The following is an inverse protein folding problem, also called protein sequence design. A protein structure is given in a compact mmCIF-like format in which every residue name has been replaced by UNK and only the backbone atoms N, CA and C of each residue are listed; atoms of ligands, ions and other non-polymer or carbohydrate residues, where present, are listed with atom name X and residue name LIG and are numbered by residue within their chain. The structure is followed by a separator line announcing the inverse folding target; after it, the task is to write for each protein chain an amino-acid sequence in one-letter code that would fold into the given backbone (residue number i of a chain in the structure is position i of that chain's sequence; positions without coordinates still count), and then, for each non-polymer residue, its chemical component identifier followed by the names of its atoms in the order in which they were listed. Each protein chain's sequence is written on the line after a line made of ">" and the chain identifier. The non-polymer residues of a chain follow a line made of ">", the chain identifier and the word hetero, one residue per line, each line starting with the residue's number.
data_IF_554164550676
#
_entry.id   IF_554164550676
#
_cell.length_a   1.000
_cell.length_b   1.000
_cell.length_c   1.000
_cell.angle_alpha   90.00
_cell.angle_beta   90.00
_cell.angle_gamma   90.00
#
_symmetry.space_group_name_H-M   'P 1'
#
loop_
_entity.id
_entity.type
_entity.pdbx_description
1 polymer ?
#
# COMPACT_ATOMS: atom_id res chain seq x y z
N UNK A 1 -27.66 -80.40 -2.22
CA UNK A 1 -28.81 -79.78 -3.18
C UNK A 1 -28.79 -78.22 -2.59
N UNK A 2 -28.37 -77.44 -3.58
CA UNK A 2 -28.24 -76.03 -4.10
C UNK A 2 -27.66 -74.84 -3.34
N UNK A 3 -27.03 -74.40 -3.85
CA UNK A 3 -26.01 -72.90 -3.87
C UNK A 3 -27.13 -71.64 -2.99
N UNK A 4 -26.39 -71.03 -2.70
CA UNK A 4 -26.67 -69.31 -2.70
C UNK A 4 -25.29 -68.84 -2.03
N UNK A 5 -24.79 -67.46 -2.45
CA UNK A 5 -23.25 -66.94 -2.76
C UNK A 5 -23.56 -65.27 -2.33
N UNK A 6 -22.50 -64.74 -1.86
CA UNK A 6 -22.11 -63.54 -1.47
C UNK A 6 -22.10 -63.15 0.11
N UNK A 7 -20.67 -62.40 0.38
CA UNK A 7 -20.03 -61.33 0.09
C UNK A 7 -18.83 -60.64 0.94
N UNK A 8 -17.90 -60.33 0.57
CA UNK A 8 -17.08 -59.43 1.53
C UNK A 8 -16.87 -59.24 2.77
N UNK A 9 -15.85 -59.72 3.34
CA UNK A 9 -14.65 -57.98 4.11
C UNK A 9 -13.34 -58.47 3.70
N UNK A 10 -12.53 -58.29 2.90
CA UNK A 10 -10.90 -58.06 3.52
C UNK A 10 -10.33 -56.35 3.84
N UNK A 11 -10.34 -56.75 5.28
CA UNK A 11 -9.46 -55.44 5.52
C UNK A 11 -8.40 -54.93 5.56
N UNK A 12 -8.31 -54.18 4.33
CA UNK A 12 -6.92 -53.44 3.90
C UNK A 12 -6.81 -51.89 4.24
N UNK A 13 -6.37 -51.98 5.15
CA UNK A 13 -5.68 -50.80 6.08
C UNK A 13 -5.29 -49.62 5.09
N UNK A 14 -5.30 -49.06 4.08
CA UNK A 14 -4.82 -47.77 3.48
C UNK A 14 -4.77 -46.71 4.20
N UNK A 15 -3.21 -46.49 4.75
CA UNK A 15 -3.05 -45.50 5.45
C UNK A 15 -2.74 -44.21 3.88
N UNK A 16 -4.27 -43.49 4.51
CA UNK A 16 -4.53 -41.88 3.56
C UNK A 16 -3.22 -41.24 4.35
N UNK A 17 -2.31 -40.82 3.53
CA UNK A 17 -1.32 -39.59 4.25
C UNK A 17 -1.84 -38.32 3.20
N UNK A 18 -3.06 -37.74 3.65
CA UNK A 18 -3.24 -36.31 3.53
C UNK A 18 -2.24 -35.76 3.91
N UNK A 19 -1.10 -34.97 3.16
CA UNK A 19 -0.42 -33.95 2.27
C UNK A 19 -1.17 -33.04 2.30
N UNK A 20 -0.71 -32.36 3.57
CA UNK A 20 -0.96 -30.74 3.14
C UNK A 20 -0.17 -30.06 2.36
N UNK A 21 -0.26 -29.55 0.90
CA UNK A 21 0.82 -28.72 0.69
C UNK A 21 0.42 -27.54 0.79
N UNK A 22 1.05 -27.08 1.53
CA UNK A 22 1.40 -25.43 1.76
C UNK A 22 1.89 -25.39 0.53
N UNK A 23 0.77 -24.35 0.14
CA UNK A 23 0.78 -23.50 -1.12
C UNK A 23 2.32 -22.93 -0.67
N UNK A 24 3.52 -22.79 -1.19
CA UNK A 24 4.40 -21.61 -0.73
C UNK A 24 4.36 -20.74 -1.59
N UNK A 25 3.98 -19.55 -1.02
CA UNK A 25 3.56 -18.12 -1.72
C UNK A 25 5.07 -17.67 -2.55
N UNK A 26 4.89 -18.37 -3.53
CA UNK A 26 6.68 -17.89 -4.53
C UNK A 26 6.11 -16.49 -4.74
N UNK A 27 7.54 -15.92 -4.52
CA UNK A 27 8.27 -14.48 -4.70
C UNK A 27 7.60 -14.24 -6.32
N UNK A 28 7.44 -13.02 -6.28
CA UNK A 28 6.49 -12.28 -7.93
C UNK A 28 7.98 -12.34 -8.70
N UNK A 29 7.53 -13.04 -10.03
CA UNK A 29 8.98 -13.03 -10.83
C UNK A 29 9.61 -11.82 -11.05
N UNK A 30 9.39 -10.91 -10.74
CA UNK A 30 9.78 -8.90 -11.25
C UNK A 30 10.59 -8.87 -9.70
N UNK A 31 11.54 -8.23 -9.42
CA UNK A 31 12.40 -7.86 -8.44
C UNK A 31 11.94 -6.42 -7.93
N UNK A 32 10.76 -6.51 -6.77
CA UNK A 32 10.28 -5.32 -5.96
C UNK A 32 10.99 -3.74 -6.95
N UNK A 33 12.19 -3.80 -6.86
CA UNK A 33 13.00 -2.60 -7.14
C UNK A 33 12.67 -2.30 -7.90
N UNK A 34 12.84 -3.39 -9.35
CA UNK A 34 12.02 -2.85 -10.84
C UNK A 34 10.72 -2.65 -11.12
N UNK A 35 9.92 -3.16 -10.28
CA UNK A 35 8.64 -2.24 -10.42
C UNK A 35 8.42 -1.04 -9.55
N UNK A 36 8.54 -0.79 -8.70
CA UNK A 36 8.37 0.40 -8.21
C UNK A 36 9.33 1.40 -8.85
N UNK A 37 10.57 1.05 -9.03
CA UNK A 37 11.20 2.25 -9.91
C UNK A 37 10.53 2.46 -11.32
N UNK A 38 10.02 1.37 -12.31
CA UNK A 38 9.05 1.83 -13.18
C UNK A 38 7.97 2.30 -13.05
N UNK A 39 7.20 1.86 -12.01
CA UNK A 39 5.78 2.53 -12.34
C UNK A 39 6.31 3.99 -11.42
N UNK A 40 7.14 4.30 -11.07
CA UNK A 40 7.40 5.96 -10.45
C UNK A 40 7.84 6.72 -12.03
N UNK A 41 8.89 5.78 -12.85
CA UNK A 41 9.80 6.62 -13.73
C UNK A 41 8.31 7.19 -14.99
N UNK A 42 7.54 5.74 -14.78
CA UNK A 42 6.20 6.35 -15.70
C UNK A 42 5.09 6.90 -15.68
N UNK A 43 4.97 7.49 -14.44
CA UNK A 43 4.01 8.36 -13.86
C UNK A 43 5.22 9.51 -14.27
N UNK A 44 6.85 9.64 -13.60
CA UNK A 44 7.13 11.03 -13.58
C UNK A 44 6.51 11.32 -15.12
N UNK A 45 6.99 10.43 -16.01
CA UNK A 45 7.10 10.79 -17.29
C UNK A 45 5.80 11.32 -17.59
N UNK A 46 5.17 10.55 -17.67
CA UNK A 46 3.31 11.27 -17.95
C UNK A 46 2.88 12.37 -17.23
N UNK A 47 3.17 12.78 -16.15
CA UNK A 47 3.07 14.28 -15.51
C UNK A 47 3.92 15.36 -16.26
N UNK A 48 4.75 15.34 -17.13
CA UNK A 48 5.88 15.98 -17.63
C UNK A 48 5.23 16.33 -19.22
N UNK A 49 4.50 14.96 -19.62
CA UNK A 49 3.89 15.27 -21.10
C UNK A 49 2.49 15.68 -20.88
N UNK A 50 2.32 15.99 -19.89
CA UNK A 50 0.71 16.65 -19.44
C UNK A 50 0.63 17.28 -18.38
N UNK A 51 1.44 18.02 -18.38
CA UNK A 51 1.59 18.85 -17.02
C UNK A 51 0.63 20.28 -16.88
N UNK A 52 0.78 21.06 -18.13
CA UNK A 52 -0.44 22.00 -18.25
C UNK A 52 -1.88 21.73 -18.36
N UNK A 53 -2.09 20.54 -18.56
CA UNK A 53 -3.42 20.09 -18.29
C UNK A 53 -3.63 19.36 -17.39
N UNK A 54 -2.79 19.08 -16.52
CA UNK A 54 -3.10 18.11 -15.59
C UNK A 54 -3.19 19.61 -14.18
N UNK A 55 -2.20 20.77 -14.01
CA UNK A 55 -2.34 22.03 -13.26
C UNK A 55 -3.77 23.01 -14.24
N UNK A 56 -4.33 22.67 -15.45
CA UNK A 56 -5.63 23.33 -15.27
C UNK A 56 -6.53 22.94 -14.53
N UNK A 57 -6.50 21.09 -14.34
CA UNK A 57 -7.77 20.28 -14.05
C UNK A 57 -7.29 19.46 -13.16
N UNK A 58 -6.84 19.95 -11.48
CA UNK A 58 -6.62 19.01 -10.81
C UNK A 58 -7.91 18.37 -10.30
N UNK A 59 -8.90 18.04 -10.51
CA UNK A 59 -9.97 16.81 -9.94
C UNK A 59 -9.85 15.92 -11.43
N UNK A 60 -9.35 16.34 -12.70
CA UNK A 60 -9.43 15.50 -13.84
C UNK A 60 -7.28 14.89 -13.07
N UNK A 61 -6.68 15.66 -12.64
CA UNK A 61 -5.78 14.38 -12.40
C UNK A 61 -5.83 13.90 -11.24
N UNK A 62 -6.25 13.95 -10.20
CA UNK A 62 -6.94 13.01 -8.85
C UNK A 62 -7.36 11.79 -9.19
N UNK A 63 -7.79 11.55 -10.53
CA UNK A 63 -8.25 10.32 -11.33
C UNK A 63 -7.18 9.57 -11.99
N UNK A 64 -6.21 10.66 -12.62
CA UNK A 64 -4.54 10.11 -12.68
C UNK A 64 -4.09 9.39 -11.83
N UNK A 65 -4.18 10.16 -10.85
CA UNK A 65 -3.41 9.44 -9.74
C UNK A 65 -4.23 8.34 -9.19
N UNK A 66 -5.27 8.54 -8.81
CA UNK A 66 -6.02 6.81 -8.74
C UNK A 66 -5.83 5.85 -9.85
N UNK A 67 -5.73 6.22 -10.93
CA UNK A 67 -5.77 4.75 -11.82
C UNK A 67 -4.49 4.95 -11.86
N UNK A 68 -3.37 5.53 -12.33
CA UNK A 68 -2.15 5.08 -11.99
C UNK A 68 -0.95 4.66 -11.51
N UNK A 69 -1.28 5.42 -9.99
CA UNK A 69 -0.36 4.96 -8.76
C UNK A 69 -1.41 3.94 -7.78
N UNK A 70 -2.59 4.48 -7.28
CA UNK A 70 -3.48 3.49 -6.21
C UNK A 70 -3.27 1.69 -6.57
N UNK A 71 -3.13 1.96 -7.90
CA UNK A 71 -2.82 0.18 -8.42
C UNK A 71 -1.21 -0.27 -7.56
N UNK A 72 -0.71 0.55 -7.79
CA UNK A 72 0.46 -0.09 -6.57
C UNK A 72 1.13 -0.15 -5.14
N UNK A 73 -0.41 0.12 -4.90
CA UNK A 73 -0.77 0.48 -3.37
C UNK A 73 -1.47 -1.09 -2.54
N UNK A 74 -1.05 -1.79 -1.19
CA UNK A 74 -2.27 -2.32 -0.69
C UNK A 74 -3.32 -1.25 0.04
N UNK A 75 -4.27 -0.76 -0.58
CA UNK A 75 -4.84 0.23 0.41
C UNK A 75 -5.60 -0.36 1.36
N UNK A 76 -6.06 -1.52 1.24
CA UNK A 76 -6.75 -2.27 2.20
C UNK A 76 -5.73 -2.32 3.69
N UNK A 77 -4.80 -2.91 3.30
CA UNK A 77 -3.40 -3.17 4.04
C UNK A 77 -2.82 -1.94 5.07
N UNK A 78 -2.84 -0.78 4.39
CA UNK A 78 -2.08 0.23 4.63
C UNK A 78 -3.10 0.80 5.38
N UNK A 79 -5.08 0.76 5.49
CA UNK A 79 -5.89 1.52 6.27
C UNK A 79 -5.85 0.48 7.60
N UNK A 80 -5.80 -0.50 7.31
CA UNK A 80 -5.68 -1.59 8.66
C UNK A 80 -4.54 -1.32 9.29
N UNK A 81 -3.48 -0.96 9.22
CA UNK A 81 -2.19 -1.28 9.24
C UNK A 81 -2.42 0.26 10.73
N UNK A 82 -3.29 1.57 9.74
CA UNK A 82 -3.22 2.91 10.11
C UNK A 82 -4.51 2.83 11.27
N UNK A 83 -5.19 2.10 11.08
CA UNK A 83 -6.73 2.50 11.94
C UNK A 83 -5.99 1.39 13.42
N UNK A 84 -4.97 0.41 13.13
CA UNK A 84 -4.16 -0.78 14.25
C UNK A 84 -5.35 -1.23 15.06
N UNK A 85 -5.44 -1.21 16.52
CA UNK A 85 -6.36 -1.86 17.19
C UNK A 85 -7.86 -1.59 16.42
N UNK A 86 -7.88 -0.25 16.24
CA UNK A 86 -9.19 0.46 16.45
C UNK A 86 -9.98 -0.60 14.87
N UNK A 87 -9.30 -1.00 14.25
CA UNK A 87 -9.87 -1.50 13.09
C UNK A 87 -10.25 -2.52 13.23
N UNK A 88 -10.49 -3.94 14.54
CA UNK A 88 -10.76 -4.79 15.09
C UNK A 88 -12.29 -4.79 15.19
N UNK A 89 -12.41 -3.33 16.08
CA UNK A 89 -13.77 -2.68 16.50
C UNK A 89 -14.73 -2.21 15.41
N UNK A 90 -13.78 -1.52 14.40
CA UNK A 90 -14.76 -0.92 13.15
C UNK A 90 -15.47 -1.92 12.92
N UNK A 91 -16.82 -1.47 12.43
CA UNK A 91 -17.86 -2.05 11.37
C UNK A 91 -17.59 -2.39 10.16
N UNK A 92 -18.03 -3.18 9.44
CA UNK A 92 -17.54 -3.10 7.74
C UNK A 92 -17.64 -1.89 7.34
N UNK A 93 -18.88 -0.94 7.30
CA UNK A 93 -19.03 0.22 7.03
C UNK A 93 -17.85 1.35 7.24
N UNK A 94 -17.85 1.23 8.51
CA UNK A 94 -16.53 1.97 9.11
C UNK A 94 -15.16 1.88 8.49
N UNK A 95 -15.09 0.60 8.09
CA UNK A 95 -13.71 0.05 7.61
C UNK A 95 -13.37 0.49 6.06
N UNK A 96 -14.99 0.79 5.16
CA UNK A 96 -14.57 0.73 4.06
C UNK A 96 -14.78 2.30 4.00
N UNK A 97 -15.28 3.07 4.62
CA UNK A 97 -15.94 4.50 4.40
C UNK A 97 -14.14 5.14 4.84
N UNK A 98 -13.30 4.98 6.05
CA UNK A 98 -12.26 5.18 6.14
C UNK A 98 -11.40 4.89 4.82
N UNK A 99 -11.26 3.59 4.62
CA UNK A 99 -10.10 3.20 3.82
C UNK A 99 -10.25 4.29 2.26
N UNK A 100 -11.53 4.34 1.87
CA UNK A 100 -12.16 5.17 0.46
C UNK A 100 -11.82 6.70 0.90
N UNK A 101 -12.20 7.10 2.16
CA UNK A 101 -11.86 8.61 2.42
C UNK A 101 -10.04 9.01 2.92
N UNK A 102 -9.85 8.38 3.43
CA UNK A 102 -8.48 8.07 3.80
C UNK A 102 -7.58 8.13 2.44
N UNK A 103 -7.24 7.47 1.98
CA UNK A 103 -6.88 7.64 0.20
C UNK A 103 -7.01 8.76 -1.00
N UNK A 104 -8.60 8.94 -1.07
CA UNK A 104 -9.20 10.25 -1.34
C UNK A 104 -8.53 11.40 -0.81
N UNK A 105 -8.32 11.65 0.52
CA UNK A 105 -7.81 12.78 1.10
C UNK A 105 -6.22 12.84 1.24
N UNK A 106 -5.81 11.79 0.90
CA UNK A 106 -4.28 11.92 0.68
C UNK A 106 -3.80 12.39 -0.99
N UNK A 107 -4.99 11.90 -2.09
CA UNK A 107 -4.50 12.06 -3.65
C UNK A 107 -4.55 14.00 -2.96
N UNK A 108 -6.08 14.34 -2.77
CA UNK A 108 -6.46 15.57 -2.55
C UNK A 108 -4.82 16.81 -2.16
N UNK A 109 -4.47 15.95 -1.19
CA UNK A 109 -3.65 16.97 -0.06
C UNK A 109 -2.28 16.90 -0.97
N UNK A 110 -1.56 15.76 -1.97
CA UNK A 110 -0.41 15.95 -1.92
C UNK A 110 -0.43 15.52 -3.70
N UNK A 111 -0.97 15.44 -4.34
CA UNK A 111 -1.58 15.47 -6.14
C UNK A 111 -0.57 16.88 -6.54
N UNK A 112 -1.16 18.03 -6.11
CA UNK A 112 -0.83 19.44 -6.26
C UNK A 112 0.72 19.34 -6.22
N UNK A 113 1.54 18.77 -5.08
CA UNK A 113 3.18 18.54 -5.15
C UNK A 113 3.56 17.64 -5.89
N UNK A 114 2.78 16.69 -6.42
CA UNK A 114 3.41 15.74 -7.74
C UNK A 114 3.78 16.37 -8.59
N UNK A 115 2.89 17.88 -9.31
CA UNK A 115 2.74 18.48 -10.35
C UNK A 115 3.92 19.82 -9.96
N UNK A 116 3.84 20.47 -8.86
CA UNK A 116 5.01 21.57 -8.63
C UNK A 116 6.71 21.26 -8.24
N UNK A 117 6.59 19.50 -8.11
CA UNK A 117 7.85 18.92 -7.87
C UNK A 117 8.65 18.23 -8.69
N UNK A 118 7.83 17.92 -10.15
CA UNK A 118 7.88 16.92 -11.14
C UNK A 118 9.37 16.70 -12.14
N UNK A 119 10.04 18.42 -12.33
CA UNK A 119 11.00 18.76 -12.32
C UNK A 119 12.49 19.30 -11.70
N UNK A 120 12.15 19.22 -10.39
CA UNK A 120 12.94 19.99 -9.54
C UNK A 120 13.10 18.94 -8.39
N UNK A 121 12.80 17.72 -8.68
CA UNK A 121 13.07 16.50 -7.92
C UNK A 121 13.38 15.05 -8.50
N UNK A 122 14.23 14.84 -8.07
CA UNK A 122 15.07 12.99 -8.82
C UNK A 122 14.84 11.84 -7.47
N UNK A 123 15.20 10.79 -8.63
CA UNK A 123 15.04 9.90 -7.17
C UNK A 123 16.50 9.28 -7.87
N UNK A 124 17.07 9.04 -6.62
CA UNK A 124 18.29 8.50 -6.76
C UNK A 124 18.11 6.77 -5.89
N UNK A 125 17.99 5.50 -6.86
CA UNK A 125 17.80 4.65 -6.03
C UNK A 125 19.29 3.72 -5.44
N UNK A 126 18.64 3.45 -3.98
CA UNK A 126 19.64 2.07 -3.83
C UNK A 126 19.57 0.76 -4.70
N UNK A 127 20.93 -0.48 -4.69
CA UNK A 127 20.78 -1.61 -5.08
C UNK A 127 19.54 -2.23 -3.94
N UNK A 128 19.05 -3.08 -4.48
CA UNK A 128 17.85 -4.09 -3.55
C UNK A 128 18.21 -4.78 -2.96
N UNK A 129 18.35 -4.89 -1.30
CA UNK A 129 18.95 -6.22 -0.57
C UNK A 129 17.58 -7.08 -0.21
N UNK A 130 17.70 -8.12 -1.33
CA UNK A 130 16.47 -9.13 -0.28
C UNK A 130 17.16 -10.38 -0.38
N UNK A 131 16.61 -11.28 0.66
CA UNK A 131 17.07 -13.14 -0.05
C UNK A 131 16.44 -13.88 -0.99
N UNK A 132 16.82 -14.25 -1.09
CA UNK A 132 15.97 -15.28 -2.20
C UNK A 132 14.67 -15.96 -1.92
N UNK A 133 13.68 -15.45 -2.41
CA UNK A 133 12.44 -15.87 -2.39
C UNK A 133 11.57 -14.67 -1.32
N UNK A 134 12.54 -14.16 -1.37
CA UNK A 134 11.63 -12.41 0.10
C UNK A 134 10.59 -12.37 -0.73
N UNK A 135 9.19 -11.99 0.12
CA UNK A 135 7.78 -11.80 -0.34
C UNK A 135 7.67 -10.29 0.48
N UNK A 136 8.57 -9.91 1.41
CA UNK A 136 8.63 -8.16 1.95
C UNK A 136 10.35 -7.88 1.87
N UNK A 137 9.89 -6.81 1.57
CA UNK A 137 11.25 -5.79 1.18
C UNK A 137 11.25 -4.34 1.33
N UNK A 138 12.15 -3.83 1.65
CA UNK A 138 12.73 -2.30 1.09
C UNK A 138 13.23 -1.87 0.37
N UNK A 139 12.47 -0.73 -0.65
CA UNK A 139 13.17 -0.62 -1.74
C UNK A 139 13.43 0.79 -1.75
N UNK A 140 14.92 0.97 -1.29
CA UNK A 140 14.95 1.96 -1.29
C UNK A 140 15.59 3.38 -1.69
N UNK A 141 15.29 5.02 -2.04
CA UNK A 141 15.92 5.99 -2.79
C UNK A 141 16.17 6.70 -1.86
N UNK A 142 16.72 8.12 -2.31
CA UNK A 142 16.82 9.46 -2.13
C UNK A 142 16.27 10.17 -2.76
N UNK A 143 15.59 11.55 -2.72
CA UNK A 143 15.11 12.37 -2.88
C UNK A 143 16.34 13.54 -3.06
N UNK A 144 16.95 13.73 -4.55
CA UNK A 144 17.25 14.78 -4.97
C UNK A 144 17.06 15.99 -5.30
N UNK A 145 17.45 17.13 -4.67
CA UNK A 145 16.83 18.74 -5.27
C UNK A 145 17.84 19.54 -5.04
N UNK A 146 17.99 20.15 -5.90
CA UNK A 146 19.21 21.25 -6.42
C UNK A 146 19.33 22.56 -4.74
N UNK A 147 20.22 22.28 -4.24
CA UNK A 147 21.48 23.28 -3.31
C UNK A 147 20.47 22.72 -1.77
N UNK A 148 19.66 21.09 -1.57
CA UNK A 148 19.60 20.95 -0.22
C UNK A 148 19.73 19.45 -0.17
N UNK A 149 20.40 18.73 1.15
CA UNK A 149 20.40 17.50 1.51
C UNK A 149 19.86 16.81 0.87
N UNK A 150 20.27 15.30 0.14
CA UNK A 150 19.26 14.21 -0.14
C UNK A 150 18.33 13.41 0.83
N UNK A 151 17.09 13.55 0.63
CA UNK A 151 16.23 13.29 1.63
C UNK A 151 16.10 11.55 1.57
N UNK A 152 16.19 10.96 2.61
CA UNK A 152 16.03 9.42 2.53
C UNK A 152 14.64 8.88 2.44
N UNK A 153 14.21 8.12 1.44
CA UNK A 153 13.18 7.68 0.91
C UNK A 153 13.36 5.99 0.62
N UNK A 154 11.84 5.22 1.94
CA UNK A 154 12.14 3.87 1.63
C UNK A 154 10.54 3.73 1.69
N UNK A 155 10.44 2.62 0.08
CA UNK A 155 9.21 1.85 -0.01
C UNK A 155 9.01 0.74 0.62
N UNK A 156 8.26 0.46 1.31
CA UNK A 156 8.03 -1.03 2.02
C UNK A 156 7.01 -1.83 1.18
N UNK A 157 7.49 -3.08 0.63
CA UNK A 157 6.97 -3.45 -0.47
C UNK A 157 6.77 -4.60 -0.17
N UNK A 158 5.10 -5.20 -0.36
CA UNK A 158 5.03 -6.72 -0.12
C UNK A 158 4.47 -7.69 -1.26
N UNK A 159 4.51 -8.69 -1.27
CA UNK A 159 3.52 -9.48 -2.47
C UNK A 159 2.52 -9.84 -2.53
N UNK A 160 1.20 -9.20 -3.04
CA UNK A 160 0.21 -9.94 -2.89
C UNK A 160 -0.04 -10.49 -4.30
N UNK A 161 0.22 -12.14 -4.13
CA UNK A 161 0.00 -12.95 -5.23
C UNK A 161 1.32 -13.29 -5.74
N UNK A 162 0.71 -12.76 -7.21
CA UNK A 162 2.17 -12.62 -7.54
C UNK A 162 2.63 -10.82 -8.23
N UNK A 163 1.94 -9.97 -7.19
CA UNK A 163 2.43 -8.35 -7.88
C UNK A 163 2.81 -7.76 -6.57
N UNK A 164 3.67 -7.13 -7.13
CA UNK A 164 4.57 -6.01 -5.61
C UNK A 164 3.30 -5.09 -4.95
N UNK A 165 3.22 -4.70 -3.61
CA UNK A 165 2.28 -3.64 -3.47
C UNK A 165 3.69 -2.69 -2.35
N UNK A 166 3.22 -1.60 -2.53
CA UNK A 166 3.85 -0.72 -1.72
C UNK A 166 2.66 -0.81 0.06
N UNK A 167 2.88 -1.24 0.95
CA UNK A 167 2.30 -1.23 2.17
C UNK A 167 2.74 0.22 3.26
N UNK A 168 3.85 0.55 3.02
CA UNK A 168 4.28 2.10 4.09
C UNK A 168 5.20 2.81 2.98
N UNK A 169 5.29 4.03 3.19
CA UNK A 169 6.79 4.53 3.18
C UNK A 169 7.23 4.96 4.20
N UNK A 170 8.37 5.22 4.21
CA UNK A 170 9.28 5.77 5.22
C UNK A 170 9.99 7.03 4.60
N UNK A 171 10.10 8.42 5.26
CA UNK A 171 10.36 9.50 4.69
C UNK A 171 11.47 9.83 5.88
N UNK A 172 12.72 10.59 5.67
CA UNK A 172 13.87 10.98 6.58
C UNK A 172 13.61 9.63 7.75
N UNK A 173 13.45 8.11 7.59
CA UNK A 173 13.32 6.96 8.29
C UNK A 173 12.24 6.91 9.49
N UNK A 174 11.14 8.04 8.75
CA UNK A 174 10.20 7.93 10.00
C UNK A 174 8.87 7.34 9.09
N UNK A 175 8.10 6.10 9.55
CA UNK A 175 7.06 5.70 8.92
C UNK A 175 6.10 6.59 8.89
N UNK A 176 5.53 6.62 7.95
CA UNK A 176 3.86 7.45 7.42
C UNK A 176 2.95 6.54 8.20
N UNK A 177 2.89 4.94 7.78
CA UNK A 177 2.15 4.27 8.59
C UNK A 177 1.75 4.69 10.44
N UNK A 178 3.78 4.59 10.79
CA UNK A 178 3.37 4.52 12.25
C UNK A 178 2.72 5.94 12.73
N UNK A 179 3.39 6.87 12.09
CA UNK A 179 3.36 8.37 12.10
C UNK A 179 1.71 8.60 12.28
N UNK A 180 0.89 8.09 11.08
CA UNK A 180 -0.62 8.17 11.27
C UNK A 180 -0.82 7.33 12.15
N UNK A 181 -1.17 6.09 12.74
CA UNK A 181 -1.45 5.38 13.55
C UNK A 181 -1.57 5.49 15.04
N UNK A 182 -0.35 6.83 14.94
CA UNK A 182 -0.37 7.22 16.32
C UNK A 182 -1.09 8.36 16.58
N UNK A 183 -1.12 9.53 15.72
CA UNK A 183 -2.42 10.66 15.38
C UNK A 183 -3.44 10.26 15.73
N UNK A 184 -4.26 9.20 15.01
CA UNK A 184 -5.31 8.54 14.76
C UNK A 184 -6.44 7.88 16.20
N UNK A 185 -5.12 7.10 16.59
CA UNK A 185 -5.14 6.22 18.07
C UNK A 185 -5.50 7.73 19.15
N UNK A 186 -4.78 9.01 19.01
CA UNK A 186 -4.84 9.89 19.75
C UNK A 186 -6.55 10.70 19.38
N UNK A 187 -7.06 10.55 18.16
CA UNK A 187 -8.02 11.57 17.58
C UNK A 187 -9.39 10.47 18.05
N UNK A 188 -8.89 9.09 17.61
CA UNK A 188 -10.32 8.50 17.73
C UNK A 188 -10.74 8.28 19.34
N UNK A 189 -9.49 8.12 20.25
CA UNK A 189 -9.93 7.99 21.31
C UNK A 189 -10.55 9.51 21.84
N UNK A 190 -10.68 10.27 21.43
CA UNK A 190 -10.84 11.95 21.52
C UNK A 190 -12.46 12.01 20.99
N UNK A 191 -12.55 11.98 19.85
CA UNK A 191 -13.75 12.10 19.35
C UNK A 191 -14.81 10.63 18.49
N UNK A 192 -14.18 9.70 18.61
CA UNK A 192 -14.67 8.36 17.75
C UNK A 192 -14.35 8.39 16.50
N UNK A 193 -14.23 7.23 15.88
CA UNK A 193 -13.88 6.97 14.61
C UNK A 193 -14.69 7.69 13.99
N UNK A 194 -16.13 7.66 13.89
CA UNK A 194 -17.15 8.50 12.26
C UNK A 194 -16.80 9.99 12.55
N UNK A 195 -16.01 10.43 13.74
CA UNK A 195 -15.43 11.89 13.25
C UNK A 195 -14.35 11.90 12.46
N UNK A 196 -13.64 10.38 12.91
CA UNK A 196 -11.74 11.16 12.11
C UNK A 196 -12.51 10.73 10.84
N UNK A 197 -13.11 9.36 10.16
CA UNK A 197 -13.87 9.51 8.86
C UNK A 197 -14.30 10.65 8.34
N UNK A 198 -15.20 11.14 8.67
CA UNK A 198 -15.89 12.39 8.71
C UNK A 198 -14.94 13.69 7.99
N UNK A 199 -13.83 14.08 9.00
CA UNK A 199 -13.14 14.93 8.91
C UNK A 199 -12.09 14.24 7.68
N UNK A 200 -11.79 12.92 7.08
CA UNK A 200 -11.01 12.41 6.14
C UNK A 200 -12.22 13.10 4.82
N UNK A 201 -13.29 12.67 4.88
CA UNK A 201 -14.64 12.84 3.87
C UNK A 201 -14.22 13.83 3.32
N UNK A 202 -14.34 15.51 4.34
CA UNK A 202 -14.00 16.65 4.26
C UNK A 202 -13.01 16.85 4.15
N UNK A 203 -11.88 16.09 3.78
CA UNK A 203 -10.62 16.46 3.33
C UNK A 203 -9.81 18.30 4.49
N UNK A 204 -10.07 17.59 5.79
CA UNK A 204 -9.39 18.34 6.42
C UNK A 204 -9.12 18.19 7.39
N UNK A 205 -8.49 16.62 7.98
CA UNK A 205 -7.84 15.66 8.93
C UNK A 205 -6.32 16.54 8.81
N UNK A 206 -5.75 16.26 7.06
CA UNK A 206 -4.54 16.33 6.78
C UNK A 206 -3.96 17.60 6.86
N UNK A 207 -5.15 18.91 6.25
CA UNK A 207 -4.98 19.96 6.37
C UNK A 207 -4.65 21.02 8.06
N UNK A 208 -5.22 19.85 8.82
CA UNK A 208 -4.58 20.18 10.19
C UNK A 208 -3.73 19.00 10.81
N UNK A 209 -3.27 18.44 10.55
CA UNK A 209 -2.70 17.53 10.90
C UNK A 209 -1.68 16.89 9.80
N UNK A 210 -0.49 17.47 9.34
CA UNK A 210 -0.35 16.73 8.25
C UNK A 210 0.90 15.52 9.01
N UNK A 211 1.13 14.74 8.76
CA UNK A 211 2.26 14.14 8.61
C UNK A 211 3.56 14.21 8.50
N UNK A 212 4.84 13.94 10.17
CA UNK A 212 5.26 14.89 10.22
C UNK A 212 6.45 14.56 8.90
N UNK A 213 6.55 13.29 8.47
CA UNK A 213 7.62 12.88 7.51
C UNK A 213 6.78 13.42 5.87
N UNK A 214 5.96 14.47 6.06
CA UNK A 214 5.78 14.95 4.65
C UNK A 214 5.57 16.23 4.92
N UNK A 215 6.02 17.01 6.34
CA UNK A 215 6.32 18.38 6.43
C UNK A 215 7.50 19.17 6.29
#
# INVERSE_FOLDING_TARGET
>A
MKTAMNLSTRFLVLLAALGFTFAAQAAPSQPADVVIKAATTEFQDLIKQNHEKYRADLPGFYKVVEDKVVPHFDTKGIAQLVLGRNWKTATPDQRTRFEAAFKDSLIRTYARAMLDYHDSVSAEWAPLKAAAGATDVNVNAKIIRQNAPPIPLSFSVHAVGDVWKIYDISVENISLITNFRSQLNTEIKANGLDAVIKKFEDNTYLKQNPPAAAS
#
